data_IF_057140627483
#
_entry.id   IF_057140627483
#
_cell.length_a   1.000
_cell.length_b   1.000
_cell.length_c   1.000
_cell.angle_alpha   90.00
_cell.angle_beta   90.00
_cell.angle_gamma   90.00
#
_symmetry.space_group_name_H-M   'P 1'
#
loop_
_entity.id
_entity.type
_entity.pdbx_description
1 polymer ?
#
# COMPACT_ATOMS: atom_id res chain seq x y z
N UNK A 1 -7.25 17.96 -19.60
CA UNK A 1 -7.73 17.57 -17.89
C UNK A 1 -7.98 16.01 -17.69
N UNK A 2 -7.14 15.28 -17.47
CA UNK A 2 -6.54 13.82 -17.13
C UNK A 2 -7.84 13.61 -15.58
N UNK A 3 -9.15 13.10 -16.25
CA UNK A 3 -9.43 12.33 -14.84
C UNK A 3 -9.22 11.46 -14.20
N UNK A 4 -8.40 11.83 -12.91
CA UNK A 4 -8.32 10.82 -12.36
C UNK A 4 -9.01 9.38 -12.39
N UNK A 5 -8.28 8.12 -12.76
CA UNK A 5 -8.83 6.83 -12.39
C UNK A 5 -9.36 6.38 -10.80
N UNK A 6 -10.40 6.88 -10.39
CA UNK A 6 -10.64 6.46 -8.74
C UNK A 6 -10.92 4.87 -9.17
N UNK A 7 -9.05 3.82 -8.50
CA UNK A 7 -9.56 2.48 -8.19
C UNK A 7 -10.32 1.95 -7.08
N UNK A 8 -10.89 1.04 -7.32
CA UNK A 8 -11.58 1.21 -5.94
C UNK A 8 -10.70 0.47 -4.88
N UNK A 9 -11.00 0.84 -3.67
CA UNK A 9 -10.61 0.18 -2.43
C UNK A 9 -10.20 -0.84 -2.42
N UNK A 10 -11.02 -2.01 -2.65
CA UNK A 10 -10.59 -3.48 -2.70
C UNK A 10 -9.36 -3.70 -3.66
N UNK A 11 -9.49 -2.90 -4.79
CA UNK A 11 -8.20 -3.07 -5.64
C UNK A 11 -6.88 -2.59 -5.71
N UNK A 12 -6.74 -1.11 -4.84
CA UNK A 12 -5.69 -0.54 -3.83
C UNK A 12 -5.13 -1.60 -2.52
N UNK A 13 -6.26 -2.00 -2.08
CA UNK A 13 -5.34 -2.93 -0.99
C UNK A 13 -5.02 -4.28 -1.24
N UNK A 14 -5.66 -4.77 -2.50
CA UNK A 14 -4.78 -6.03 -2.71
C UNK A 14 -3.93 -5.78 -3.51
N UNK A 15 -3.41 -4.52 -4.43
CA UNK A 15 -1.81 -4.50 -4.76
C UNK A 15 -0.90 -4.12 -3.67
N UNK A 16 -1.57 -3.31 -2.65
CA UNK A 16 -0.93 -3.00 -1.25
C UNK A 16 -0.72 -4.69 -0.80
N UNK A 17 -0.88 -4.99 -0.40
CA UNK A 17 -1.17 -6.70 0.35
C UNK A 17 0.12 -7.12 -0.76
N UNK A 18 -0.15 -6.94 -1.92
CA UNK A 18 1.07 -7.57 -2.89
C UNK A 18 2.56 -7.07 -2.54
N UNK A 19 2.57 -5.77 -2.91
CA UNK A 19 3.99 -4.87 -3.01
C UNK A 19 4.61 -5.01 -1.12
N UNK A 20 3.58 -5.41 -0.10
CA UNK A 20 3.89 -5.59 0.94
C UNK A 20 4.53 -6.78 1.25
N UNK A 21 3.99 -8.22 0.72
CA UNK A 21 4.47 -9.55 0.63
C UNK A 21 6.04 -9.68 -0.16
N UNK A 22 5.99 -9.13 -1.52
CA UNK A 22 7.00 -8.73 -1.84
C UNK A 22 8.05 -8.06 -1.27
N UNK A 23 8.08 -6.88 -1.07
CA UNK A 23 9.50 -6.14 0.21
C UNK A 23 9.04 -6.96 1.23
N UNK A 24 8.98 -8.00 2.07
CA UNK A 24 9.01 -8.14 3.01
C UNK A 24 9.66 -9.82 2.56
N UNK A 25 9.42 -9.99 1.50
CA UNK A 25 9.39 -11.54 1.61
C UNK A 25 8.54 -12.45 2.34
N UNK A 26 7.57 -12.00 2.76
CA UNK A 26 6.86 -12.76 3.39
C UNK A 26 5.60 -13.29 2.86
N UNK A 27 4.86 -14.37 3.10
CA UNK A 27 3.62 -15.12 2.37
C UNK A 27 2.35 -14.41 3.05
N UNK A 28 2.83 -14.23 4.06
CA UNK A 28 1.26 -13.23 4.90
C UNK A 28 1.62 -12.20 5.22
N UNK A 29 0.92 -11.27 4.88
CA UNK A 29 0.21 -9.74 6.01
C UNK A 29 -0.54 -10.40 6.56
N UNK A 30 -0.63 -9.75 8.15
CA UNK A 30 -1.86 -9.72 8.66
C UNK A 30 -1.94 -8.44 9.71
N UNK A 31 -3.43 -8.20 9.92
CA UNK A 31 -3.86 -7.02 9.76
C UNK A 31 -3.57 -5.82 9.13
N UNK A 32 -3.50 -6.26 7.59
CA UNK A 32 -3.83 -4.71 6.85
C UNK A 32 -4.37 -3.95 6.96
N UNK A 33 -4.40 -2.59 7.53
CA UNK A 33 -5.19 -1.80 7.48
C UNK A 33 -4.94 -0.20 7.24
N UNK A 34 -5.25 0.00 6.40
CA UNK A 34 -5.06 0.91 5.21
C UNK A 34 -5.66 2.66 6.05
N UNK A 35 -4.85 3.42 6.06
CA UNK A 35 -5.23 5.02 6.87
C UNK A 35 -5.26 5.93 6.07
N UNK A 36 -4.90 6.27 4.97
CA UNK A 36 -4.97 7.08 4.10
C UNK A 36 -4.70 6.50 2.90
N UNK A 37 -5.54 6.85 1.86
CA UNK A 37 -5.52 6.88 0.55
C UNK A 37 -5.63 7.86 -0.23
N UNK A 38 -4.91 8.59 -0.66
CA UNK A 38 -4.96 9.89 -1.93
C UNK A 38 -4.27 10.02 -2.81
N UNK A 39 -4.61 10.74 -3.64
CA UNK A 39 -4.01 11.43 -5.09
C UNK A 39 -3.52 12.39 -4.78
N UNK A 40 -2.24 12.54 -4.97
CA UNK A 40 -1.48 13.47 -4.79
C UNK A 40 -0.34 14.13 -6.33
N UNK A 41 -0.45 14.82 -7.04
CA UNK A 41 0.13 14.80 -8.61
C UNK A 41 0.61 13.32 -9.23
N UNK A 42 -0.17 13.34 -9.98
CA UNK A 42 -0.65 11.91 -10.56
C UNK A 42 -0.28 10.88 -10.09
N UNK A 43 0.15 10.48 -8.86
CA UNK A 43 0.66 9.45 -7.80
C UNK A 43 -0.87 9.48 -6.57
N UNK A 44 -0.86 7.87 -6.95
CA UNK A 44 -1.53 7.63 -5.82
C UNK A 44 -0.99 7.46 -4.68
N UNK A 45 -1.26 7.75 -3.43
CA UNK A 45 -0.22 7.57 -1.82
C UNK A 45 -1.51 6.72 -1.03
N UNK A 46 -0.53 5.66 -0.76
CA UNK A 46 -1.54 4.36 0.69
C UNK A 46 -0.76 4.39 1.78
N UNK A 47 -1.05 5.23 2.88
CA UNK A 47 -0.45 4.94 3.84
C UNK A 47 -1.57 4.20 4.68
N UNK A 48 -0.78 3.09 5.64
CA UNK A 48 -1.29 2.18 6.36
C UNK A 48 -0.33 1.19 7.47
N UNK A 49 -0.74 0.18 7.68
CA UNK A 49 -0.58 -0.29 8.89
C UNK A 49 -0.27 -1.83 8.86
N UNK A 50 0.36 -2.93 8.94
CA UNK A 50 0.21 -4.06 8.96
C UNK A 50 0.58 -4.48 10.16
N UNK A 51 0.60 -6.11 10.93
CA UNK A 51 1.16 -6.48 11.98
C UNK A 51 2.32 -7.54 11.48
N UNK A 52 3.68 -7.61 12.06
CA UNK A 52 4.45 -8.06 11.98
C UNK A 52 4.13 -9.69 12.56
N UNK A 53 4.30 -10.70 11.25
CA UNK A 53 3.87 -11.92 12.04
C UNK A 53 5.40 -12.36 12.84
N UNK A 54 6.62 -12.07 12.59
CA UNK A 54 7.68 -12.27 13.14
C UNK A 54 8.13 -11.97 14.48
N UNK A 55 7.46 -10.64 14.57
CA UNK A 55 7.06 -9.90 15.86
C UNK A 55 5.86 -9.86 16.15
N UNK A 56 5.30 -10.68 16.89
CA UNK A 56 3.97 -10.64 17.65
C UNK A 56 4.01 -8.99 18.51
N UNK A 57 3.11 -8.38 18.49
CA UNK A 57 2.90 -7.02 18.79
C UNK A 57 3.59 -6.13 18.28
N UNK A 58 4.22 -6.04 17.03
CA UNK A 58 4.92 -4.95 16.51
C UNK A 58 4.29 -4.47 15.77
N UNK A 59 3.88 -3.29 15.51
CA UNK A 59 2.89 -2.68 14.23
C UNK A 59 4.11 -1.79 13.42
N UNK A 60 3.99 -2.51 12.03
CA UNK A 60 4.40 -1.73 10.97
C UNK A 60 4.25 -0.85 10.37
N UNK A 61 4.35 0.84 9.89
CA UNK A 61 3.93 1.33 9.21
C UNK A 61 4.51 1.18 7.94
N UNK A 62 3.59 1.59 6.71
CA UNK A 62 3.84 2.01 5.30
C UNK A 62 3.26 2.64 4.40
N UNK A 63 3.95 3.59 3.98
CA UNK A 63 3.82 4.42 2.70
C UNK A 63 4.28 3.99 1.67
N UNK A 64 3.43 3.50 0.50
CA UNK A 64 3.26 3.32 -0.65
C UNK A 64 3.14 4.09 -1.84
N UNK A 65 3.75 4.76 -2.95
CA UNK A 65 2.94 5.38 -4.09
C UNK A 65 3.04 4.47 -4.97
N UNK A 66 1.45 4.86 -6.10
CA UNK A 66 1.35 4.06 -7.07
C UNK A 66 1.51 5.21 -7.92
N UNK A 67 1.50 5.27 -9.41
CA UNK A 67 1.41 5.57 -10.58
C UNK A 67 -0.21 5.74 -10.51
N UNK A 68 -0.67 6.80 -10.73
CA UNK A 68 -2.47 6.48 -10.35
C UNK A 68 -3.36 6.30 -11.75
N UNK A 69 -2.62 6.29 -12.50
CA UNK A 69 -2.98 5.96 -13.71
C UNK A 69 -2.68 4.48 -14.07
N UNK A 70 -1.59 3.37 -13.71
CA UNK A 70 -1.27 2.35 -14.06
C UNK A 70 -1.55 1.67 -12.94
N UNK A 71 -1.02 2.04 -11.42
CA UNK A 71 -1.00 1.55 -10.33
C UNK A 71 0.25 0.57 -9.80
N UNK A 72 1.29 1.30 -11.34
CA UNK A 72 2.43 0.37 -11.15
C UNK A 72 3.10 1.16 -9.66
N UNK A 73 4.30 0.25 -9.12
CA UNK A 73 4.59 0.91 -7.66
C UNK A 73 5.76 1.32 -8.49
N UNK A 74 5.66 2.86 -7.88
CA UNK A 74 6.42 4.37 -7.57
C UNK A 74 8.27 3.69 -6.36
N UNK A 75 6.89 3.52 -5.48
CA UNK A 75 8.10 3.73 -4.25
C UNK A 75 7.01 2.64 -2.83
N UNK A 76 8.33 2.22 -2.25
CA UNK A 76 7.68 1.87 -0.87
C UNK A 76 8.55 1.89 0.26
N UNK A 77 7.86 2.58 1.56
CA UNK A 77 8.95 2.54 2.43
C UNK A 77 7.98 2.03 3.71
N UNK A 78 9.00 0.95 4.64
CA UNK A 78 8.35 1.16 5.67
C UNK A 78 9.19 1.31 6.99
N UNK A 79 8.41 1.06 7.74
CA UNK A 79 8.76 1.81 9.37
C UNK A 79 9.22 0.68 10.24
#
# INVERSE_FOLDING_TARGET
MTKAITWGLGTIRSKVERVLREMTGRLIIYDLTLTSVKSDDEKLVVKGTYKDPTAPGREAKFTIEFDELTLDLISCNIE
#
